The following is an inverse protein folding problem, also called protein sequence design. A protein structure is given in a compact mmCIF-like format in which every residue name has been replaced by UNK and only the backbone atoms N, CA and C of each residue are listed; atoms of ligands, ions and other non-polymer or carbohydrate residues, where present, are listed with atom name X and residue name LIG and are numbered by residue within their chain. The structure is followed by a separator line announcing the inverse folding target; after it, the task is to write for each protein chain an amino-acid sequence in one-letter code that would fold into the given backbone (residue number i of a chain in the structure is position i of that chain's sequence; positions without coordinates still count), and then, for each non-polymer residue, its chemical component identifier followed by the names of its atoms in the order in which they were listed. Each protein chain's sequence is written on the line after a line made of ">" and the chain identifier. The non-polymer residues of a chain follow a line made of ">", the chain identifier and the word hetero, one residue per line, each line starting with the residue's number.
data_IF_218497695787
#
_entry.id   IF_218497695787
#
_cell.length_a   1.000
_cell.length_b   1.000
_cell.length_c   1.000
_cell.angle_alpha   90.00
_cell.angle_beta   90.00
_cell.angle_gamma   90.00
#
_symmetry.space_group_name_H-M   'P 1'
#
loop_
_entity.id
_entity.type
_entity.pdbx_description
1 polymer ?
#
# COMPACT_ATOMS: atom_id res chain seq x y z
N UNK A 1 -63.87 38.13 0.23
CA UNK A 1 -63.14 38.34 -0.82
C UNK A 1 -62.25 36.90 -1.14
N UNK A 2 -62.37 36.20 -2.58
CA UNK A 2 -61.77 34.57 -2.66
C UNK A 2 -60.01 34.81 -2.37
N UNK A 3 -59.43 33.38 -2.62
CA UNK A 3 -58.08 33.25 -3.14
C UNK A 3 -56.99 33.09 -2.33
N UNK A 4 -56.23 31.85 -2.24
CA UNK A 4 -55.92 30.91 -3.25
C UNK A 4 -55.96 29.58 -2.46
N UNK A 5 -56.37 28.51 -2.95
CA UNK A 5 -56.24 27.07 -2.86
C UNK A 5 -54.52 26.66 -2.62
N UNK A 6 -54.25 26.12 -1.51
CA UNK A 6 -52.92 25.75 -0.95
C UNK A 6 -52.59 24.04 -1.35
N UNK A 7 -52.29 24.14 -2.93
CA UNK A 7 -52.06 23.55 -3.94
C UNK A 7 -51.33 22.52 -3.68
N UNK A 8 -51.33 21.16 -2.90
CA UNK A 8 -50.70 20.09 -2.75
C UNK A 8 -49.39 20.34 -4.13
N UNK A 9 -48.18 19.63 -3.55
CA UNK A 9 -47.51 18.77 -4.15
C UNK A 9 -47.18 18.25 -3.08
N UNK A 10 -47.67 17.01 -2.86
CA UNK A 10 -47.06 15.92 -2.92
C UNK A 10 -46.10 15.56 -3.73
N UNK A 11 -44.92 15.39 -3.71
CA UNK A 11 -44.07 14.48 -4.73
C UNK A 11 -42.44 14.34 -3.98
N UNK A 12 -41.95 13.39 -3.89
CA UNK A 12 -40.81 13.17 -4.37
C UNK A 12 -40.29 13.28 -3.03
N UNK A 13 -39.90 12.20 -2.18
CA UNK A 13 -38.55 11.85 -2.52
C UNK A 13 -37.30 12.60 -2.50
N UNK A 14 -36.75 13.50 -1.59
CA UNK A 14 -35.64 13.45 -2.07
C UNK A 14 -34.49 12.11 -1.93
N UNK A 15 -33.97 11.49 -2.54
CA UNK A 15 -33.12 10.49 -2.21
C UNK A 15 -31.97 11.14 -2.36
N UNK A 16 -31.04 11.37 -1.51
CA UNK A 16 -29.69 11.34 -1.86
C UNK A 16 -28.98 12.73 -0.91
N UNK A 17 -29.18 13.19 0.46
CA UNK A 17 -28.65 13.40 0.92
C UNK A 17 -27.95 12.78 1.75
N UNK A 18 -27.01 11.54 1.38
CA UNK A 18 -25.66 11.20 1.23
C UNK A 18 -24.93 12.07 1.27
N UNK A 19 -24.63 13.08 2.44
CA UNK A 19 -23.75 13.44 2.70
C UNK A 19 -22.48 12.24 2.90
N UNK A 20 -21.41 11.88 1.77
CA UNK A 20 -20.70 11.17 2.20
C UNK A 20 -19.52 11.59 2.95
N UNK A 21 -20.30 11.57 4.20
CA UNK A 21 -19.56 12.07 5.71
C UNK A 21 -17.91 11.38 5.46
N UNK A 22 -16.85 11.63 4.67
CA UNK A 22 -15.48 11.71 4.82
C UNK A 22 -15.56 10.16 5.38
N UNK A 23 -16.13 9.40 4.53
CA UNK A 23 -15.77 7.73 5.66
C UNK A 23 -15.02 7.32 5.76
N UNK A 24 -13.70 7.82 5.77
CA UNK A 24 -12.13 8.19 5.94
C UNK A 24 -11.63 8.86 6.63
N UNK A 25 -10.75 8.57 7.70
CA UNK A 25 -10.01 9.51 8.48
C UNK A 25 -9.10 10.37 7.10
N UNK A 26 -9.35 11.67 7.62
CA UNK A 26 -8.60 12.73 6.97
C UNK A 26 -7.32 13.56 7.67
N UNK A 27 -6.31 13.35 7.36
CA UNK A 27 -5.12 13.72 7.85
C UNK A 27 -5.51 15.50 8.72
N UNK A 28 -5.95 15.94 9.54
CA UNK A 28 -6.26 17.44 9.86
C UNK A 28 -5.50 18.33 10.14
N UNK A 29 -3.96 18.26 10.39
CA UNK A 29 -2.87 19.01 10.49
C UNK A 29 -1.42 18.40 9.41
N UNK A 30 -0.70 19.28 8.80
CA UNK A 30 0.84 18.85 8.42
C UNK A 30 1.58 18.44 9.83
N UNK A 31 1.48 17.26 9.28
CA UNK A 31 2.75 16.87 10.52
C UNK A 31 4.39 17.01 10.25
N UNK A 32 4.61 17.34 11.67
CA UNK A 32 6.31 18.53 11.19
C UNK A 32 6.87 17.37 10.41
N UNK A 33 7.87 18.44 10.69
CA UNK A 33 9.09 17.41 9.47
C UNK A 33 10.02 16.70 10.14
N UNK A 34 10.26 16.82 11.51
CA UNK A 34 11.05 15.68 12.58
C UNK A 34 10.24 14.21 11.92
N UNK A 35 8.63 14.11 12.79
CA UNK A 35 7.91 13.27 12.86
C UNK A 35 8.07 12.72 11.32
N UNK A 36 8.04 13.32 10.32
CA UNK A 36 7.83 12.88 8.78
C UNK A 36 9.53 12.18 8.49
N UNK A 37 10.32 12.98 9.14
CA UNK A 37 11.90 11.95 8.77
C UNK A 37 12.26 10.76 9.32
N UNK A 38 11.60 10.40 10.48
CA UNK A 38 11.71 10.08 11.54
C UNK A 38 10.73 8.36 11.30
N UNK A 39 9.74 8.85 10.87
CA UNK A 39 9.14 7.54 10.27
C UNK A 39 9.34 7.10 8.93
N UNK A 40 10.00 7.91 7.90
CA UNK A 40 10.51 7.44 6.59
C UNK A 40 12.36 7.10 6.64
N UNK A 41 12.73 7.09 7.82
CA UNK A 41 14.10 6.57 7.88
C UNK A 41 13.82 4.79 8.43
N UNK A 42 12.61 4.65 8.96
CA UNK A 42 12.16 3.31 9.10
C UNK A 42 12.07 2.72 7.59
N UNK A 43 11.36 3.07 6.80
CA UNK A 43 11.40 2.48 5.80
C UNK A 43 13.08 1.59 5.12
N UNK A 44 13.49 1.18 5.47
CA UNK A 44 14.57 0.77 5.06
C UNK A 44 14.69 -0.77 4.72
N UNK A 45 15.60 -1.27 3.51
CA UNK A 45 16.05 -2.88 3.29
C UNK A 45 17.24 -3.28 4.25
N UNK A 46 16.90 -4.73 4.59
CA UNK A 46 18.23 -5.29 5.02
C UNK A 46 18.91 -6.00 3.85
N UNK A 47 20.11 -6.05 3.80
CA UNK A 47 20.53 -6.93 3.02
C UNK A 47 20.85 -8.17 3.17
N UNK A 48 20.41 -9.03 2.55
CA UNK A 48 20.89 -10.78 2.89
C UNK A 48 21.89 -11.17 3.17
N UNK A 49 21.95 -11.74 3.88
CA UNK A 49 23.41 -12.32 4.03
C UNK A 49 24.05 -13.86 2.88
N UNK A 50 24.95 -13.37 2.31
CA UNK A 50 25.76 -14.08 1.36
C UNK A 50 26.43 -15.35 1.68
N UNK A 51 26.49 -16.39 1.03
CA UNK A 51 27.37 -17.29 1.16
C UNK A 51 27.73 -18.03 -0.27
N UNK A 52 29.19 -17.90 -0.71
CA UNK A 52 30.10 -18.07 -1.61
C UNK A 52 29.33 -19.48 -2.17
N UNK A 53 28.84 -20.03 -3.06
CA UNK A 53 29.02 -21.19 -3.58
C UNK A 53 29.41 -21.70 -5.12
N UNK A 54 30.23 -22.96 -4.70
CA UNK A 54 30.65 -22.93 -6.62
C UNK A 54 29.09 -23.99 -7.59
N UNK A 55 29.06 -23.51 -8.87
CA UNK A 55 28.23 -23.76 -9.58
C UNK A 55 28.81 -23.59 -10.89
N UNK A 56 28.97 -25.09 -11.21
CA UNK A 56 29.29 -25.12 -12.82
C UNK A 56 30.91 -24.68 -13.33
N UNK A 57 31.70 -24.91 -12.07
CA UNK A 57 32.53 -24.51 -11.75
C UNK A 57 33.37 -22.80 -11.38
N UNK A 58 32.50 -21.63 -11.40
CA UNK A 58 32.30 -20.36 -10.99
C UNK A 58 31.81 -20.43 -9.98
N UNK A 59 32.27 -19.36 -8.69
CA UNK A 59 32.08 -18.88 -7.42
C UNK A 59 30.68 -18.15 -8.01
N UNK A 60 29.67 -18.05 -7.03
CA UNK A 60 28.59 -17.54 -6.83
C UNK A 60 28.12 -16.90 -5.57
N UNK A 61 27.87 -15.88 -5.26
CA UNK A 61 27.29 -15.15 -4.04
C UNK A 61 26.08 -15.14 -3.53
N UNK A 62 25.32 -16.27 -2.84
CA UNK A 62 23.82 -16.48 -3.51
C UNK A 62 22.74 -16.45 -1.74
N UNK A 63 21.74 -15.85 -1.23
CA UNK A 63 21.76 -16.03 -0.13
C UNK A 63 21.17 -17.47 0.37
N UNK A 64 22.20 -17.64 1.68
CA UNK A 64 21.96 -18.88 2.42
C UNK A 64 21.03 -19.86 1.83
N UNK A 65 19.46 -19.11 2.47
CA UNK A 65 18.79 -19.92 2.05
C UNK A 65 18.05 -20.62 0.80
N UNK A 66 18.67 -20.27 -0.28
CA UNK A 66 18.81 -20.64 -1.53
C UNK A 66 19.62 -21.29 -2.42
N UNK A 67 20.76 -21.54 -1.54
CA UNK A 67 21.74 -22.98 -1.54
C UNK A 67 20.92 -24.16 -2.08
N UNK A 68 20.02 -24.61 -1.69
CA UNK A 68 19.54 -26.14 -1.78
C UNK A 68 18.91 -25.87 -2.70
N UNK A 69 18.71 -24.93 -3.62
CA UNK A 69 17.74 -24.80 -4.80
C UNK A 69 18.74 -24.81 -6.00
N UNK A 70 19.67 -23.83 -5.73
CA UNK A 70 21.32 -23.82 -6.75
C UNK A 70 21.58 -25.64 -6.96
N UNK A 71 22.12 -26.06 -5.71
CA UNK A 71 22.44 -27.56 -5.92
C UNK A 71 21.05 -28.59 -6.41
N UNK A 72 20.25 -28.28 -6.24
CA UNK A 72 19.13 -28.99 -7.31
C UNK A 72 18.90 -28.99 -8.64
N UNK A 73 19.52 -27.84 -9.08
CA UNK A 73 19.45 -27.19 -9.87
C UNK A 73 17.95 -26.77 -10.59
N UNK A 74 17.39 -26.27 -9.52
CA UNK A 74 16.16 -25.87 -9.73
C UNK A 74 16.27 -24.12 -10.33
N UNK A 75 17.37 -23.62 -9.53
CA UNK A 75 17.82 -21.95 -10.05
C UNK A 75 19.09 -22.43 -10.93
N UNK A 76 19.22 -21.49 -11.59
CA UNK A 76 20.02 -20.79 -12.21
C UNK A 76 20.43 -19.74 -12.31
N UNK A 77 21.73 -19.22 -11.78
CA UNK A 77 22.41 -18.05 -11.93
C UNK A 77 22.33 -17.01 -12.84
N UNK A 78 21.60 -16.29 -13.04
CA UNK A 78 21.72 -15.54 -14.33
C UNK A 78 22.97 -15.00 -14.33
N UNK A 79 23.68 -14.76 -15.46
CA UNK A 79 25.02 -14.02 -15.46
C UNK A 79 24.59 -12.84 -15.50
#
# INVERSE_FOLDING_TARGET
>A
MKTAPIFMYGDGNHPEQERTHFVMAVPKRKMSRSNTRNRRAQWKASAPDLVTITIDGREHQVPRRLVPAYRRGLLRPEG
#
